data_IF_346831380105
#
_entry.id   IF_346831380105
#
_cell.length_a   1.000
_cell.length_b   1.000
_cell.length_c   1.000
_cell.angle_alpha   90.00
_cell.angle_beta   90.00
_cell.angle_gamma   90.00
#
_symmetry.space_group_name_H-M   'P 1'
#
loop_
_entity.id
_entity.type
_entity.pdbx_description
1 polymer ?
#
# COMPACT_ATOMS: atom_id res chain seq x y z
N UNK A 1 -27.87 -30.70 -3.68
CA UNK A 1 -26.17 -30.58 -4.31
C UNK A 1 -26.09 -31.79 -5.31
N UNK A 2 -24.97 -30.80 -6.27
CA UNK A 2 -24.88 -31.96 -7.58
C UNK A 2 -25.56 -31.71 -8.80
N UNK A 3 -25.46 -29.94 -9.53
CA UNK A 3 -25.52 -29.13 -10.53
C UNK A 3 -24.48 -28.33 -10.71
N UNK A 4 -23.77 -27.94 -9.77
CA UNK A 4 -23.01 -26.60 -9.92
C UNK A 4 -21.65 -26.97 -10.04
N UNK A 5 -21.41 -28.14 -9.86
CA UNK A 5 -19.77 -28.84 -10.09
C UNK A 5 -19.42 -29.51 -11.18
N UNK A 6 -20.53 -30.28 -11.57
CA UNK A 6 -20.11 -30.25 -13.34
C UNK A 6 -20.20 -29.16 -14.15
N UNK A 7 -20.98 -28.38 -14.04
CA UNK A 7 -20.78 -26.95 -15.04
C UNK A 7 -18.95 -26.15 -14.22
N UNK A 8 -18.62 -26.67 -13.61
CA UNK A 8 -17.35 -25.89 -13.10
C UNK A 8 -16.25 -27.21 -13.68
N UNK A 9 -16.30 -27.97 -13.68
CA UNK A 9 -15.67 -29.23 -14.29
C UNK A 9 -15.58 -29.17 -16.32
N UNK A 10 -16.88 -28.69 -16.55
CA UNK A 10 -16.91 -28.79 -18.30
C UNK A 10 -16.77 -27.69 -18.49
N UNK A 11 -16.36 -26.47 -17.49
CA UNK A 11 -15.99 -25.00 -17.79
C UNK A 11 -14.16 -25.19 -17.81
N UNK A 12 -13.91 -26.35 -17.03
CA UNK A 12 -12.31 -25.82 -16.87
C UNK A 12 -11.54 -26.92 -18.03
N UNK A 13 -12.71 -28.01 -18.95
CA UNK A 13 -12.42 -29.06 -19.69
C UNK A 13 -12.08 -27.98 -20.85
N UNK A 14 -13.05 -26.94 -20.96
CA UNK A 14 -13.31 -26.14 -21.97
C UNK A 14 -12.04 -25.37 -22.37
N UNK A 15 -11.70 -24.99 -21.11
CA UNK A 15 -10.53 -23.78 -20.67
C UNK A 15 -9.21 -24.67 -21.22
N UNK A 16 -9.34 -25.73 -20.54
CA UNK A 16 -8.14 -26.84 -21.05
C UNK A 16 -8.15 -27.11 -22.52
N UNK A 17 -8.93 -27.21 -23.66
CA UNK A 17 -8.91 -27.50 -24.53
C UNK A 17 -8.44 -26.59 -25.15
N UNK A 18 -9.16 -24.81 -25.14
CA UNK A 18 -8.34 -23.68 -25.67
C UNK A 18 -6.91 -23.65 -25.20
N UNK A 19 -6.73 -23.95 -24.53
CA UNK A 19 -5.25 -24.03 -24.01
C UNK A 19 -4.41 -24.91 -24.71
N UNK A 20 -5.16 -26.13 -24.94
CA UNK A 20 -3.81 -27.53 -25.60
C UNK A 20 -4.34 -27.06 -27.46
N UNK A 21 -5.16 -26.11 -27.89
CA UNK A 21 -5.68 -25.75 -29.05
C UNK A 21 -4.71 -24.61 -29.11
N UNK A 22 -4.55 -23.54 -28.55
CA UNK A 22 -3.05 -22.21 -28.36
C UNK A 22 -2.09 -23.09 -28.50
N UNK A 23 -1.55 -24.23 -27.78
CA UNK A 23 -0.25 -25.26 -27.68
C UNK A 23 -0.31 -25.64 -29.21
N UNK A 24 -1.43 -26.65 -29.28
CA UNK A 24 -1.00 -27.29 -30.72
C UNK A 24 -0.80 -26.02 -32.15
N UNK A 25 -1.22 -24.74 -32.25
CA UNK A 25 -1.04 -23.62 -32.91
C UNK A 25 0.15 -23.04 -32.83
N UNK A 26 0.60 -23.63 -32.05
CA UNK A 26 1.90 -22.98 -31.91
C UNK A 26 3.04 -23.79 -32.97
N UNK A 27 3.00 -25.11 -32.56
CA UNK A 27 3.49 -25.76 -33.99
C UNK A 27 2.76 -25.68 -35.18
N UNK A 28 1.85 -25.51 -35.52
CA UNK A 28 1.21 -24.76 -37.12
C UNK A 28 1.44 -23.46 -37.33
N UNK A 29 1.86 -22.57 -36.12
CA UNK A 29 2.39 -21.38 -36.35
C UNK A 29 4.27 -21.48 -36.70
N UNK A 30 4.59 -22.21 -36.28
CA UNK A 30 5.92 -22.95 -36.78
C UNK A 30 6.08 -23.51 -37.97
N UNK A 31 5.05 -24.34 -38.39
CA UNK A 31 5.16 -24.53 -40.03
C UNK A 31 4.85 -23.69 -41.37
N UNK A 32 4.04 -22.86 -40.69
CA UNK A 32 3.65 -21.65 -41.47
C UNK A 32 4.45 -20.39 -41.64
N UNK A 33 5.45 -20.52 -40.35
CA UNK A 33 6.71 -19.64 -40.40
C UNK A 33 7.37 -20.25 -41.23
N UNK A 34 7.80 -21.38 -41.43
CA UNK A 34 8.79 -22.43 -42.28
C UNK A 34 8.53 -22.01 -43.55
N UNK A 35 7.40 -22.06 -44.07
CA UNK A 35 6.83 -22.27 -45.24
C UNK A 35 6.81 -20.52 -45.71
N UNK A 36 6.63 -19.81 -45.16
CA UNK A 36 6.71 -18.21 -45.46
C UNK A 36 8.55 -18.21 -45.76
N UNK A 37 9.32 -18.57 -44.81
CA UNK A 37 10.54 -18.32 -45.12
C UNK A 37 11.61 -19.05 -46.22
N UNK A 38 10.49 -20.44 -47.23
CA UNK A 38 10.98 -21.08 -48.02
C UNK A 38 10.13 -20.27 -49.21
N UNK A 39 9.28 -19.37 -49.31
CA UNK A 39 8.45 -18.75 -50.33
C UNK A 39 9.14 -17.14 -50.19
N UNK A 40 10.26 -16.88 -50.14
CA UNK A 40 10.87 -15.71 -50.61
C UNK A 40 9.98 -14.64 -51.37
N UNK A 41 9.09 -14.05 -50.83
CA UNK A 41 8.67 -12.87 -51.24
C UNK A 41 8.99 -11.32 -49.89
N UNK A 42 9.67 -10.54 -50.24
CA UNK A 42 9.39 -9.06 -49.74
C UNK A 42 8.02 -8.38 -49.51
N UNK A 43 6.89 -9.08 -49.76
CA UNK A 43 6.01 -8.77 -49.21
C UNK A 43 4.98 -9.26 -47.82
N UNK A 44 5.41 -10.15 -47.43
CA UNK A 44 5.51 -10.34 -45.47
C UNK A 44 6.15 -9.59 -44.63
N UNK A 45 6.85 -8.82 -44.88
CA UNK A 45 7.70 -8.32 -43.87
C UNK A 45 7.00 -6.87 -43.12
N UNK A 46 5.59 -6.71 -43.94
CA UNK A 46 4.68 -5.59 -43.35
C UNK A 46 3.32 -5.69 -42.83
N UNK A 47 2.79 -6.62 -42.93
CA UNK A 47 1.80 -7.06 -42.20
C UNK A 47 1.80 -7.85 -40.43
N UNK A 48 2.93 -7.83 -39.87
CA UNK A 48 3.26 -8.06 -38.43
C UNK A 48 3.66 -6.69 -37.77
N UNK A 49 3.62 -6.04 -38.44
CA UNK A 49 3.50 -4.67 -37.16
C UNK A 49 2.60 -3.90 -37.12
N UNK A 50 1.30 -3.80 -37.67
CA UNK A 50 0.28 -3.03 -37.21
C UNK A 50 -0.40 -2.80 -35.70
N UNK A 51 -0.71 -4.60 -35.28
CA UNK A 51 -1.41 -4.29 -34.12
C UNK A 51 -0.88 -5.34 -32.89
N UNK A 52 0.24 -5.25 -32.09
CA UNK A 52 0.74 -5.58 -30.87
C UNK A 52 -0.65 -6.12 -29.95
N UNK A 53 -1.78 -5.23 -30.14
CA UNK A 53 -3.03 -5.24 -29.36
C UNK A 53 -4.21 -5.36 -30.15
N UNK A 54 -4.85 -6.00 -29.62
CA UNK A 54 -6.38 -6.09 -30.57
C UNK A 54 -7.50 -5.60 -29.87
N UNK A 55 -7.53 -4.74 -28.56
CA UNK A 55 -8.54 -4.53 -27.89
C UNK A 55 -7.63 -3.41 -27.80
N UNK A 56 -8.85 -2.31 -27.73
CA UNK A 56 -8.45 -0.80 -26.82
C UNK A 56 -7.94 -0.75 -25.36
N UNK A 57 -7.27 -0.11 -25.07
CA UNK A 57 -6.52 0.42 -23.92
C UNK A 57 -7.31 0.24 -22.52
N UNK A 58 -8.74 0.89 -22.63
CA UNK A 58 -9.97 0.95 -21.86
C UNK A 58 -10.41 -0.17 -21.36
N UNK A 59 -10.39 -0.86 -22.86
CA UNK A 59 -10.91 -2.49 -22.91
C UNK A 59 -10.37 -3.74 -22.32
N UNK A 60 -9.10 -3.24 -22.38
CA UNK A 60 -7.89 -3.85 -21.49
C UNK A 60 -8.13 -3.60 -20.02
N UNK A 61 -7.93 -2.02 -19.81
CA UNK A 61 -7.86 -1.93 -18.00
C UNK A 61 -9.06 -2.54 -17.37
N UNK A 62 -10.43 -2.02 -18.21
CA UNK A 62 -11.63 -3.08 -17.64
C UNK A 62 -11.51 -4.11 -17.40
N UNK A 63 -10.91 -5.32 -18.25
CA UNK A 63 -11.66 -6.90 -18.21
C UNK A 63 -10.27 -6.87 -16.85
N UNK A 64 -9.14 -6.55 -17.28
CA UNK A 64 -8.12 -6.63 -16.11
C UNK A 64 -8.02 -6.49 -14.09
N UNK A 65 -9.40 -4.96 -14.20
CA UNK A 65 -9.90 -4.39 -12.96
C UNK A 65 -10.48 -5.65 -12.76
N UNK A 66 -11.52 -5.53 -13.39
CA UNK A 66 -12.72 -6.80 -12.89
C UNK A 66 -12.03 -8.27 -12.21
N UNK A 67 -10.86 -8.69 -12.98
CA UNK A 67 -10.53 -10.00 -12.92
C UNK A 67 -9.40 -9.75 -11.39
N UNK A 68 -9.09 -8.23 -11.77
CA UNK A 68 -7.63 -8.14 -10.82
C UNK A 68 -8.52 -8.37 -9.03
N UNK A 69 -9.98 -7.12 -9.16
CA UNK A 69 -10.72 -7.29 -7.53
C UNK A 69 -11.25 -8.40 -7.61
N UNK A 70 -11.66 -9.46 -8.53
CA UNK A 70 -12.27 -10.55 -8.20
C UNK A 70 -11.18 -11.13 -7.18
N UNK A 71 -10.23 -11.29 -7.47
CA UNK A 71 -8.32 -12.27 -7.03
C UNK A 71 -8.10 -11.66 -5.87
N UNK A 72 -8.21 -9.59 -5.69
CA UNK A 72 -7.89 -9.90 -4.85
C UNK A 72 -8.92 -9.56 -3.36
N UNK A 73 -10.12 -9.98 -3.78
CA UNK A 73 -11.24 -9.97 -2.98
C UNK A 73 -11.18 -11.25 -1.87
N UNK A 74 -10.57 -12.10 -2.86
CA UNK A 74 -10.28 -13.92 -2.40
C UNK A 74 -9.30 -13.71 -1.46
N UNK A 75 -7.99 -13.14 -2.06
CA UNK A 75 -7.12 -13.31 -1.30
C UNK A 75 -6.50 -12.67 0.22
N UNK A 76 -7.47 -11.34 0.12
CA UNK A 76 -7.32 -10.20 1.14
C UNK A 76 -8.95 -11.12 2.15
N UNK A 77 -10.24 -10.73 1.76
CA UNK A 77 -11.13 -11.06 2.61
C UNK A 77 -11.23 -12.74 3.21
N UNK A 78 -9.42 -13.05 3.71
CA UNK A 78 -9.55 -14.59 4.18
C UNK A 78 -10.29 -14.43 5.75
N UNK A 79 -10.66 -15.28 6.55
CA UNK A 79 -11.14 -15.54 7.52
C UNK A 79 -10.08 -15.09 8.79
N UNK A 80 -8.64 -15.57 8.17
CA UNK A 80 -7.74 -14.88 9.24
C UNK A 80 -7.21 -13.88 9.31
N UNK A 81 -7.42 -13.46 8.24
CA UNK A 81 -7.01 -11.83 7.95
C UNK A 81 -8.00 -11.12 8.56
N UNK A 82 -9.42 -11.11 8.95
CA UNK A 82 -10.23 -10.20 9.12
C UNK A 82 -9.86 -10.77 11.30
N UNK A 83 -9.40 -12.17 11.52
CA UNK A 83 -9.22 -12.69 12.56
C UNK A 83 -8.41 -11.77 13.49
N UNK A 84 -7.35 -11.71 12.48
CA UNK A 84 -6.00 -10.73 12.85
C UNK A 84 -6.19 -9.60 12.78
N UNK A 85 -6.74 -8.76 12.36
CA UNK A 85 -7.02 -7.51 12.54
C UNK A 85 -7.86 -6.64 13.69
N UNK A 86 -9.02 -8.15 13.70
CA UNK A 86 -10.26 -7.91 14.67
C UNK A 86 -9.59 -7.75 16.24
N UNK A 87 -8.51 -9.12 16.30
CA UNK A 87 -7.60 -9.21 17.49
C UNK A 87 -6.59 -7.97 17.86
N UNK A 88 -6.17 -7.91 16.57
CA UNK A 88 -4.92 -6.84 17.13
C UNK A 88 -5.97 -5.49 17.63
N UNK A 89 -6.95 -4.73 17.23
CA UNK A 89 -7.89 -3.86 17.47
C UNK A 89 -8.10 -3.94 18.47
N UNK A 90 -8.76 -4.83 18.93
CA UNK A 90 -9.26 -5.27 20.86
C UNK A 90 -8.26 -5.16 21.32
N UNK A 91 -6.49 -5.68 21.17
CA UNK A 91 -5.66 -5.93 22.12
C UNK A 91 -4.73 -4.55 22.08
N UNK A 92 -5.20 -3.87 21.14
CA UNK A 92 -4.82 -2.01 21.19
C UNK A 92 -5.79 -1.29 21.94
N UNK A 93 -6.72 -1.62 21.75
CA UNK A 93 -7.87 -0.99 22.52
C UNK A 93 -8.00 -1.24 23.69
N UNK A 94 -7.59 -2.49 24.45
CA UNK A 94 -7.60 -2.67 25.25
C UNK A 94 -6.25 -1.78 26.07
N UNK A 95 -5.33 -1.97 25.51
CA UNK A 95 -3.86 -1.04 26.35
C UNK A 95 -4.60 0.02 26.53
N UNK A 96 -4.65 1.14 25.83
CA UNK A 96 -4.84 2.26 25.10
C UNK A 96 -6.63 2.69 25.92
N UNK A 97 -7.13 1.53 26.97
CA UNK A 97 -8.36 2.09 27.37
C UNK A 97 -8.92 3.24 27.56
N UNK A 98 -9.86 3.86 27.17
CA UNK A 98 -10.42 5.28 28.06
C UNK A 98 -9.70 6.03 28.61
N UNK A 99 -8.53 6.34 27.77
CA UNK A 99 -7.85 7.39 28.16
C UNK A 99 -8.73 9.06 28.62
N UNK A 100 -8.23 9.47 29.60
CA UNK A 100 -8.95 10.70 29.95
C UNK A 100 -8.32 11.75 29.50
N UNK A 101 -8.57 13.07 28.79
CA UNK A 101 -8.39 13.98 28.26
C UNK A 101 -7.33 15.28 29.14
N UNK A 102 -6.43 14.73 29.61
CA UNK A 102 -5.35 15.64 30.50
C UNK A 102 -4.02 15.59 29.70
N UNK A 103 -2.87 15.91 30.16
CA UNK A 103 -1.87 16.41 30.15
C UNK A 103 -0.85 15.11 30.44
N UNK A 104 -1.53 14.47 31.36
CA UNK A 104 -0.71 13.13 31.82
C UNK A 104 -1.14 12.01 30.69
N UNK A 105 -2.12 12.30 29.58
CA UNK A 105 -2.47 11.02 28.51
C UNK A 105 -1.64 11.46 27.03
N UNK A 106 -0.95 12.59 26.85
CA UNK A 106 -1.09 13.30 25.97
C UNK A 106 -0.07 12.42 25.16
N UNK A 107 0.79 11.81 25.98
CA UNK A 107 2.30 10.89 25.67
C UNK A 107 1.77 9.59 25.42
N UNK A 108 0.42 9.04 26.01
CA UNK A 108 -0.12 8.04 25.57
C UNK A 108 -1.20 7.82 24.53
N UNK A 109 -1.64 9.29 24.03
CA UNK A 109 -2.29 9.52 22.63
C UNK A 109 -1.01 9.61 21.86
N UNK A 110 -0.08 9.93 22.11
CA UNK A 110 0.90 10.07 20.86
C UNK A 110 1.30 8.60 20.08
N UNK A 111 1.71 7.57 21.41
CA UNK A 111 2.09 6.93 21.53
C UNK A 111 0.95 5.64 20.61
N UNK A 112 -0.48 5.63 21.00
CA UNK A 112 -1.46 4.52 20.53
C UNK A 112 -0.84 5.16 18.66
N UNK A 113 -1.23 6.65 18.17
CA UNK A 113 -1.12 6.78 17.10
C UNK A 113 0.02 6.35 16.34
N UNK A 114 0.91 6.48 16.76
CA UNK A 114 2.43 6.14 16.06
C UNK A 114 2.74 4.64 16.21
N UNK A 115 1.85 3.78 17.09
CA UNK A 115 1.99 2.63 16.78
C UNK A 115 1.07 1.85 15.92
N UNK A 116 0.04 2.56 15.64
CA UNK A 116 -1.83 2.12 15.23
C UNK A 116 -1.28 2.76 13.62
N UNK A 117 0.00 3.66 13.24
CA UNK A 117 0.39 3.84 11.78
C UNK A 117 1.38 3.15 11.64
N UNK A 118 2.16 2.58 12.41
CA UNK A 118 3.60 1.68 12.09
C UNK A 118 2.84 0.51 11.84
N UNK A 119 2.08 -0.37 12.27
CA UNK A 119 1.90 -1.53 12.39
C UNK A 119 1.24 -1.42 11.10
N UNK A 120 0.10 -0.78 10.61
CA UNK A 120 -0.10 -0.70 8.77
C UNK A 120 0.38 -0.55 7.88
N UNK A 121 1.12 0.39 7.87
CA UNK A 121 2.34 0.91 6.92
C UNK A 121 3.45 -0.41 7.26
N UNK A 122 4.07 -0.94 8.30
CA UNK A 122 4.58 -1.86 8.00
C UNK A 122 3.59 -3.26 7.70
N UNK A 123 2.41 -3.87 7.86
CA UNK A 123 1.62 -5.07 7.16
C UNK A 123 1.29 -4.60 5.66
N UNK A 124 1.48 -3.67 5.00
CA UNK A 124 1.43 -3.03 4.00
C UNK A 124 2.89 -2.93 2.91
N UNK A 125 3.39 -2.92 3.76
CA UNK A 125 5.14 -2.80 2.38
C UNK A 125 5.22 -4.36 2.60
N UNK A 126 5.13 -5.03 3.68
CA UNK A 126 5.47 -6.80 3.56
C UNK A 126 4.77 -7.74 2.88
N UNK A 127 3.36 -7.01 2.72
CA UNK A 127 2.18 -7.39 2.07
C UNK A 127 2.59 -7.34 0.53
N UNK A 128 2.70 -6.14 0.46
CA UNK A 128 3.07 -5.93 -0.79
C UNK A 128 4.46 -7.13 -1.73
N UNK A 129 5.27 -6.83 -0.82
CA UNK A 129 6.74 -7.49 -1.00
C UNK A 129 6.35 -8.82 -1.42
N UNK A 130 5.81 -9.50 -0.45
CA UNK A 130 5.35 -10.92 -0.53
C UNK A 130 4.70 -11.50 -1.63
N UNK A 131 3.44 -10.43 -1.97
CA UNK A 131 2.62 -10.71 -3.26
C UNK A 131 3.51 -10.53 -4.76
N UNK A 132 4.30 -9.74 -4.45
CA UNK A 132 5.02 -8.79 -5.89
C UNK A 132 5.83 -10.17 -6.83
N UNK A 133 6.87 -10.70 -6.16
CA UNK A 133 7.14 -11.82 -7.19
C UNK A 133 6.17 -13.31 -7.46
N UNK A 134 5.35 -13.47 -7.27
CA UNK A 134 4.30 -14.65 -8.03
C UNK A 134 3.64 -13.87 -8.89
N UNK A 135 3.58 -12.45 -8.72
CA UNK A 135 2.75 -11.84 -9.85
C UNK A 135 3.39 -11.49 -10.82
N UNK A 136 5.04 -10.99 -11.18
CA UNK A 136 5.67 -10.70 -11.73
C UNK A 136 6.29 -11.78 -12.90
N UNK A 137 6.21 -13.00 -12.16
CA UNK A 137 6.27 -14.12 -12.72
C UNK A 137 4.96 -13.92 -13.94
N UNK A 138 3.76 -14.14 -13.25
CA UNK A 138 2.71 -14.34 -14.25
C UNK A 138 2.83 -13.07 -15.45
N UNK A 139 2.67 -11.66 -14.81
CA UNK A 139 3.09 -10.84 -15.48
C UNK A 139 3.91 -11.14 -16.86
N UNK A 140 5.10 -11.45 -16.46
CA UNK A 140 6.31 -11.68 -17.74
C UNK A 140 6.03 -12.83 -18.98
N UNK A 141 4.76 -13.88 -18.10
CA UNK A 141 4.60 -14.65 -19.11
C UNK A 141 3.36 -13.93 -20.00
N UNK A 142 2.31 -13.54 -19.49
CA UNK A 142 1.32 -12.67 -19.94
C UNK A 142 1.75 -11.57 -21.15
N UNK A 143 3.25 -11.32 -20.70
CA UNK A 143 3.43 -10.23 -21.76
C UNK A 143 4.27 -10.61 -22.78
N UNK A 144 4.76 -11.89 -22.85
CA UNK A 144 5.30 -12.60 -23.78
C UNK A 144 4.52 -13.28 -24.73
N UNK A 145 2.72 -13.63 -24.82
CA UNK A 145 1.98 -13.86 -25.39
C UNK A 145 1.34 -13.11 -26.05
N UNK A 146 1.75 -11.13 -25.67
CA UNK A 146 1.21 -10.29 -26.00
C UNK A 146 -0.53 -10.37 -25.65
N UNK A 147 -0.80 -10.67 -24.92
CA UNK A 147 -1.72 -10.45 -23.96
C UNK A 147 -2.55 -9.10 -23.39
N UNK A 148 -1.64 -7.96 -22.92
CA UNK A 148 -1.89 -6.73 -22.67
C UNK A 148 -1.01 -6.08 -22.70
N UNK A 149 -1.15 -4.52 -22.38
CA UNK A 149 -0.06 -3.56 -22.05
C UNK A 149 0.25 -3.49 -20.88
N UNK A 150 1.57 -3.24 -20.15
CA UNK A 150 1.86 -2.86 -18.48
C UNK A 150 1.04 -1.89 -17.90
N UNK A 151 0.65 -0.87 -19.07
CA UNK A 151 0.25 0.53 -18.02
C UNK A 151 -1.13 0.07 -17.77
N UNK A 152 -1.87 -0.29 -19.00
CA UNK A 152 -3.07 -0.87 -18.37
C UNK A 152 -3.36 -2.01 -17.18
N UNK A 153 -2.68 -3.06 -16.92
CA UNK A 153 -2.34 -3.94 -15.92
C UNK A 153 -2.05 -3.28 -14.56
N UNK A 154 -0.80 -2.44 -14.67
CA UNK A 154 -0.16 -1.83 -13.53
C UNK A 154 -1.22 -1.12 -12.77
N UNK A 155 -2.07 -0.10 -13.90
CA UNK A 155 -2.86 0.85 -13.18
C UNK A 155 -4.18 0.20 -12.99
N UNK A 156 -5.09 -0.95 -13.52
CA UNK A 156 -6.04 -1.82 -13.14
C UNK A 156 -5.59 -2.14 -11.72
N UNK A 157 -4.45 -2.95 -11.41
CA UNK A 157 -4.15 -3.60 -10.36
C UNK A 157 -4.18 -2.86 -9.14
N UNK A 158 -3.46 -2.12 -9.27
CA UNK A 158 -3.06 -1.06 -8.49
C UNK A 158 -4.61 -0.23 -7.90
N UNK A 159 -5.82 0.28 -8.83
CA UNK A 159 -7.02 0.23 -8.71
C UNK A 159 -8.04 -0.38 -8.13
N UNK A 160 -7.84 -1.45 -8.58
CA UNK A 160 -8.38 -2.46 -7.88
C UNK A 160 -8.08 -3.78 -6.42
N UNK A 161 -6.87 -3.16 -6.11
CA UNK A 161 -6.22 -3.87 -4.52
C UNK A 161 -6.56 -2.53 -3.63
N UNK A 162 -6.61 -1.45 -4.02
CA UNK A 162 -7.00 -0.09 -3.17
C UNK A 162 -8.04 -0.65 -2.29
N UNK A 163 -9.11 -0.80 -2.49
CA UNK A 163 -10.57 -1.02 -2.07
C UNK A 163 -10.41 -1.74 -0.74
N UNK A 164 -9.62 -3.31 -1.11
CA UNK A 164 -9.23 -4.57 -0.58
C UNK A 164 -8.70 -4.30 0.36
N UNK A 165 -7.13 -3.56 0.57
CA UNK A 165 -6.18 -2.89 1.26
C UNK A 165 -6.62 -2.10 2.75
N UNK A 166 -7.84 -1.83 2.22
CA UNK A 166 -7.81 -0.55 3.10
C UNK A 166 -9.00 -1.08 4.03
N UNK A 167 -9.60 -1.93 3.70
CA UNK A 167 -10.71 -2.42 4.19
C UNK A 167 -10.60 -2.66 5.93
N UNK A 168 -9.35 -3.59 6.04
CA UNK A 168 -9.21 -4.25 7.25
C UNK A 168 -8.31 -2.95 7.86
N UNK A 169 -7.54 -1.97 7.43
CA UNK A 169 -7.17 -0.96 8.66
C UNK A 169 -8.84 -0.33 8.76
N UNK A 170 -9.50 -0.09 8.12
CA UNK A 170 -10.92 0.91 8.35
C UNK A 170 -11.66 -0.09 9.68
N UNK A 171 -11.50 -1.35 9.32
CA UNK A 171 -12.37 -2.19 10.69
C UNK A 171 -11.25 -1.63 12.15
N UNK A 172 -9.96 -2.03 11.73
CA UNK A 172 -9.22 -1.83 12.34
C UNK A 172 -9.06 -0.33 13.78
N UNK A 173 -9.57 0.60 12.95
CA UNK A 173 -9.64 2.02 13.02
C UNK A 173 -10.79 2.32 13.89
N UNK A 174 -12.28 1.50 13.20
CA UNK A 174 -13.34 1.91 14.17
C UNK A 174 -13.18 1.77 15.27
N UNK A 175 -12.91 -0.07 15.56
CA UNK A 175 -13.07 -0.54 16.96
C UNK A 175 -11.73 0.46 17.77
N UNK A 176 -10.56 0.17 17.45
CA UNK A 176 -8.74 0.76 18.72
C UNK A 176 -9.38 1.93 19.00
N UNK A 177 -9.91 3.06 17.92
CA UNK A 177 -10.09 4.49 18.23
C UNK A 177 -11.20 4.62 19.31
N UNK A 178 -12.68 3.98 19.25
CA UNK A 178 -13.59 4.28 20.04
C UNK A 178 -13.39 3.80 21.50
N UNK A 179 -12.72 2.32 21.70
CA UNK A 179 -12.29 1.92 22.68
C UNK A 179 -11.11 3.00 23.03
N UNK A 180 -10.34 3.12 22.88
CA UNK A 180 -9.45 4.30 23.40
C UNK A 180 -9.88 5.55 23.75
N UNK A 181 -10.80 6.21 23.27
CA UNK A 181 -11.42 7.53 24.21
C UNK A 181 -10.72 8.93 23.83
N UNK A 182 -10.39 8.39 22.52
CA UNK A 182 -9.33 9.28 22.38
C UNK A 182 -10.16 10.85 21.86
N UNK A 183 -11.01 11.18 20.97
CA UNK A 183 -11.75 12.23 21.11
C UNK A 183 -12.89 11.88 20.32
N UNK A 184 -14.32 12.47 21.33
CA UNK A 184 -15.76 12.29 20.71
C UNK A 184 -16.13 13.18 19.41
N UNK A 185 -15.18 14.21 18.96
CA UNK A 185 -15.26 14.29 17.50
C UNK A 185 -15.43 13.35 16.40
N UNK A 186 -16.25 13.52 15.72
CA UNK A 186 -16.32 12.94 14.20
C UNK A 186 -15.64 12.72 13.62
N UNK A 187 -15.04 14.50 13.36
CA UNK A 187 -14.37 14.96 12.13
C UNK A 187 -12.85 14.70 12.56
N UNK A 188 -12.56 14.41 13.76
CA UNK A 188 -11.07 13.95 13.98
C UNK A 188 -10.78 12.73 13.81
N UNK A 189 -11.95 11.78 14.43
CA UNK A 189 -11.66 10.43 13.88
C UNK A 189 -11.41 10.32 12.11
N UNK A 190 -12.94 10.81 11.37
CA UNK A 190 -13.08 10.95 9.77
C UNK A 190 -11.81 11.18 9.10
N UNK A 191 -10.87 12.25 9.23
CA UNK A 191 -9.51 12.54 9.04
C UNK A 191 -8.54 12.00 9.41
N UNK A 192 -8.48 12.15 10.78
CA UNK A 192 -7.17 10.49 10.95
C UNK A 192 -7.57 9.45 10.45
N UNK A 193 -8.20 8.63 10.08
CA UNK A 193 -8.31 7.28 9.68
C UNK A 193 -8.39 7.37 7.97
N UNK A 194 -8.49 9.24 7.02
CA UNK A 194 -8.29 8.82 6.10
C UNK A 194 -6.43 9.32 6.05
N UNK A 195 -5.78 9.95 6.62
CA UNK A 195 -4.29 10.15 7.24
C UNK A 195 -4.06 8.37 7.41
N UNK A 196 -4.50 7.74 7.90
CA UNK A 196 -4.10 6.34 7.84
C UNK A 196 -3.91 5.83 6.97
N UNK A 197 -5.14 5.77 6.19
CA UNK A 197 -5.26 5.13 5.16
C UNK A 197 -4.21 5.45 3.95
N UNK A 198 -4.16 7.09 4.12
CA UNK A 198 -3.48 7.24 2.81
C UNK A 198 -1.61 6.93 3.05
N UNK A 199 -1.00 6.49 4.18
CA UNK A 199 -0.15 6.15 4.99
C UNK A 199 0.27 4.95 4.25
N UNK A 200 -0.89 3.90 4.38
CA UNK A 200 -1.19 2.84 4.14
C UNK A 200 -0.72 2.69 2.57
N UNK A 201 -1.51 3.04 1.82
CA UNK A 201 -0.89 2.97 0.44
C UNK A 201 0.15 3.58 0.10
N UNK A 202 0.64 4.70 0.41
CA UNK A 202 2.31 5.24 0.47
C UNK A 202 3.34 3.83 1.06
N UNK A 203 2.72 3.30 1.94
CA UNK A 203 3.67 2.27 2.42
C UNK A 203 3.75 1.19 1.46
N UNK A 204 2.52 0.48 1.27
CA UNK A 204 2.50 -0.66 -0.09
C UNK A 204 3.33 -0.47 -1.12
N UNK A 205 3.04 1.17 -1.44
CA UNK A 205 3.84 1.08 -3.10
C UNK A 205 5.27 1.63 -2.47
N UNK A 206 6.04 1.65 -1.56
CA UNK A 206 7.63 1.36 -1.00
C UNK A 206 7.67 0.07 -0.93
N UNK A 207 6.77 -0.74 -0.44
CA UNK A 207 7.03 -2.18 -0.37
C UNK A 207 6.77 -2.88 -1.74
N UNK A 208 6.46 -2.53 -2.37
CA UNK A 208 6.23 -2.91 -4.13
C UNK A 208 7.69 -2.07 -4.97
N UNK A 209 8.12 -0.89 -4.34
CA UNK A 209 9.40 -0.59 -5.09
C UNK A 209 10.24 -1.20 -4.89
N UNK A 210 10.73 -1.73 -3.37
CA UNK A 210 11.77 -2.27 -2.77
C UNK A 210 11.88 -3.90 -3.93
N UNK A 211 10.39 -4.53 -3.27
CA UNK A 211 10.23 -5.63 -4.38
C UNK A 211 10.71 -5.71 -5.79
N UNK A 212 10.43 -4.99 -6.16
CA UNK A 212 10.82 -4.71 -7.95
C UNK A 212 12.27 -4.52 -8.20
N UNK A 213 12.77 -3.72 -7.14
CA UNK A 213 14.56 -3.41 -7.22
C UNK A 213 15.66 -4.71 -7.21
N UNK A 214 14.80 -5.90 -6.06
CA UNK A 214 15.44 -6.85 -5.57
C UNK A 214 14.70 -7.95 -6.21
N UNK A 215 15.93 -8.71 -6.86
CA UNK A 215 14.88 -10.34 -7.53
C UNK A 215 14.82 -11.49 -6.58
N UNK A 216 16.01 -11.10 -5.58
CA UNK A 216 16.01 -12.04 -4.35
C UNK A 216 15.07 -12.15 -3.08
N UNK A 217 14.34 -12.81 -2.91
CA UNK A 217 12.98 -12.70 -1.85
C UNK A 217 13.75 -12.19 -0.50
N UNK A 218 14.56 -13.35 -0.15
CA UNK A 218 15.30 -13.74 0.92
C UNK A 218 16.33 -11.68 1.19
N UNK A 219 16.89 -11.52 -0.01
CA UNK A 219 17.71 -9.94 0.11
C UNK A 219 16.84 -9.05 0.25
N UNK A 220 16.05 -9.21 -0.25
CA UNK A 220 14.26 -8.40 -0.57
C UNK A 220 13.86 -7.95 0.84
N UNK A 221 13.53 -8.88 1.49
CA UNK A 221 13.23 -8.85 3.07
C UNK A 221 13.79 -8.23 4.16
N UNK A 222 15.15 -8.74 3.48
CA UNK A 222 16.16 -7.84 4.91
C UNK A 222 16.16 -6.86 4.68
N UNK A 223 16.53 -6.18 2.90
CA UNK A 223 16.29 -4.89 2.44
C UNK A 223 15.38 -3.71 2.96
N UNK A 224 14.09 -4.46 3.00
CA UNK A 224 13.05 -3.81 3.14
C UNK A 224 12.43 -4.13 4.71
N UNK A 225 13.19 -4.32 5.26
CA UNK A 225 13.10 -4.41 6.96
C UNK A 225 14.62 -3.54 7.58
N UNK A 226 15.42 -3.30 6.64
CA UNK A 226 16.49 -2.64 7.03
C UNK A 226 15.86 -1.01 6.80
N UNK A 227 14.85 -0.66 5.65
CA UNK A 227 14.23 0.67 4.80
C UNK A 227 13.21 0.79 6.05
N UNK A 228 12.72 0.05 6.35
CA UNK A 228 11.41 -0.06 7.35
C UNK A 228 11.62 0.94 8.64
N UNK A 229 12.74 -0.19 9.62
CA UNK A 229 13.46 0.78 10.63
C UNK A 229 13.58 2.06 10.29
N UNK A 230 14.44 2.20 9.24
CA UNK A 230 15.51 3.26 9.52
C UNK A 230 13.88 4.87 8.85
N UNK A 231 13.38 4.17 8.26
CA UNK A 231 11.76 5.07 8.41
C UNK A 231 11.00 5.04 9.31
N UNK A 232 11.04 4.12 10.08
CA UNK A 232 10.47 4.20 11.37
C UNK A 232 10.78 5.28 12.64
N UNK A 233 12.40 4.91 12.37
CA UNK A 233 13.33 5.61 13.37
C UNK A 233 13.01 7.31 13.32
N UNK A 234 13.25 7.89 11.84
CA UNK A 234 12.98 8.95 11.67
C UNK A 234 11.69 9.80 11.54
N UNK A 235 10.57 8.78 12.08
CA UNK A 235 9.27 9.07 11.83
C UNK A 235 8.19 9.73 12.42
N UNK A 236 9.70 11.10 13.38
CA UNK A 236 9.27 11.28 14.56
C UNK A 236 8.44 11.57 15.99
N UNK A 237 8.83 10.01 16.12
CA UNK A 237 8.24 9.60 17.39
C UNK A 237 9.50 9.12 18.54
N UNK A 238 10.62 8.70 17.68
CA UNK A 238 11.44 7.85 18.59
C UNK A 238 13.02 9.03 18.74
N UNK A 239 12.83 9.60 17.35
CA UNK A 239 14.04 10.99 17.35
C UNK A 239 13.35 12.27 16.48
N UNK A 240 13.84 13.32 17.76
CA UNK A 240 13.02 14.80 17.58
C UNK A 240 14.25 15.27 17.19
N UNK A 241 15.79 15.47 17.20
CA UNK A 241 16.92 15.87 16.71
C UNK A 241 17.50 15.01 15.59
N UNK A 242 17.14 15.09 14.26
CA UNK A 242 17.85 14.46 13.20
C UNK A 242 18.67 15.31 12.90
N UNK A 243 20.24 14.94 12.66
CA UNK A 243 21.35 15.54 11.80
C UNK A 243 21.26 15.99 10.58
N UNK A 244 21.34 17.22 10.42
CA UNK A 244 21.26 17.86 8.92
C UNK A 244 21.07 16.73 7.51
N UNK A 245 22.36 15.93 7.80
CA UNK A 245 22.85 15.29 6.73
C UNK A 245 22.27 14.12 6.50
N UNK A 246 20.90 13.47 7.44
CA UNK A 246 20.06 13.19 7.24
C UNK A 246 18.71 13.19 7.06
N UNK A 247 18.46 14.51 6.82
CA UNK A 247 16.67 14.97 7.39
C UNK A 247 16.27 14.63 5.92
N UNK A 248 16.72 14.46 5.06
CA UNK A 248 16.30 14.06 3.56
C UNK A 248 15.66 12.77 4.04
N UNK A 249 15.56 12.33 4.94
CA UNK A 249 15.05 10.88 5.13
C UNK A 249 14.01 10.67 5.80
N UNK A 250 13.47 11.80 6.12
CA UNK A 250 12.21 12.23 7.03
C UNK A 250 10.94 12.32 5.79
N UNK A 251 11.13 12.92 4.63
CA UNK A 251 10.34 13.08 3.93
C UNK A 251 10.11 12.02 3.09
N UNK A 252 10.62 11.37 2.97
CA UNK A 252 10.64 9.34 2.77
C UNK A 252 9.42 8.98 3.54
N UNK A 253 9.58 9.48 4.31
CA UNK A 253 8.76 8.22 5.59
C UNK A 253 7.23 8.55 5.93
N UNK A 254 6.52 7.69 5.32
CA UNK A 254 5.23 7.56 5.59
C UNK A 254 4.36 7.65 6.59
N UNK A 255 5.27 7.26 7.78
CA UNK A 255 5.39 7.17 8.86
C UNK A 255 5.61 8.61 10.16
N UNK A 256 6.28 9.54 9.59
CA UNK A 256 6.18 11.12 10.50
C UNK A 256 4.74 11.81 9.70
N UNK A 257 4.99 11.44 8.21
CA UNK A 257 3.57 12.32 8.15
C UNK A 257 2.38 11.95 8.14
N UNK A 258 2.32 10.42 8.64
CA UNK A 258 0.53 9.80 9.55
C UNK A 258 0.75 10.18 10.90
N UNK A 259 1.44 10.42 11.48
CA UNK A 259 1.85 11.17 12.77
C UNK A 259 1.28 12.43 13.25
N UNK A 260 2.16 13.29 12.37
CA UNK A 260 2.00 14.37 12.06
C UNK A 260 0.59 15.01 12.25
N UNK A 261 0.08 14.53 11.15
CA UNK A 261 -0.97 14.92 10.90
C UNK A 261 -2.12 14.01 11.82
N UNK A 262 -2.11 13.36 12.68
CA UNK A 262 -2.77 12.57 13.52
C UNK A 262 -2.67 13.43 15.13
N UNK A 263 -1.42 14.15 15.12
CA UNK A 263 -1.16 14.76 16.12
C UNK A 263 -2.02 15.99 16.42
N UNK A 264 -1.97 16.75 15.14
CA UNK A 264 -2.56 18.02 14.34
C UNK A 264 -4.24 17.73 14.42
N UNK A 265 -4.47 16.84 14.36
CA UNK A 265 -6.21 16.37 14.53
C UNK A 265 -6.38 15.93 15.75
N UNK A 266 -5.81 15.56 16.57
CA UNK A 266 -5.77 15.39 17.90
C UNK A 266 -6.02 16.87 18.89
N UNK A 267 -4.72 16.99 19.06
CA UNK A 267 -4.43 17.75 20.08
C UNK A 267 -5.27 19.39 19.31
N UNK A 268 -6.48 19.30 18.66
CA UNK A 268 -7.45 20.49 18.47
C UNK A 268 -8.05 21.35 19.57
N UNK A 269 -8.27 20.62 20.53
CA UNK A 269 -8.82 21.59 21.79
C UNK A 269 -7.61 21.79 22.56
N UNK A 270 -8.16 22.98 23.64
CA UNK A 270 -6.75 22.88 24.65
C UNK A 270 -6.64 21.84 25.53
N UNK A 271 -5.85 21.34 26.16
CA UNK A 271 -5.49 19.83 27.20
C UNK A 271 -5.04 21.23 28.38
N UNK A 272 -6.00 20.74 29.68
CA UNK A 272 -5.78 20.62 30.53
C UNK A 272 -5.03 20.28 31.38
N UNK A 273 -3.72 21.28 32.16
CA UNK A 273 -2.54 21.13 32.92
C UNK A 273 -2.89 20.42 34.11
N UNK A 274 -2.10 19.35 34.25
CA UNK A 274 -3.09 18.36 35.66
C UNK A 274 -1.67 17.97 36.71
N UNK A 275 -0.30 18.66 35.86
CA UNK A 275 0.54 18.73 36.76
C UNK A 275 1.51 18.07 36.95
N UNK A 276 1.37 16.69 35.56
CA UNK A 276 1.97 15.65 35.51
C UNK A 276 3.10 16.19 35.35
N UNK A 277 3.90 17.39 34.46
CA UNK A 277 5.03 17.60 34.09
C UNK A 277 5.28 17.20 33.04
N UNK A 278 4.22 16.36 32.48
CA UNK A 278 4.41 15.70 30.50
C UNK A 278 4.97 16.63 29.99
N UNK A 279 3.84 17.95 30.21
CA UNK A 279 4.29 19.07 29.12
C UNK A 279 5.09 19.68 30.11
N UNK A 280 6.33 20.87 29.18
CA UNK A 280 7.27 21.63 29.66
C UNK A 280 6.36 22.56 30.29
N UNK A 281 5.20 22.99 29.10
CA UNK A 281 4.39 24.25 29.20
C UNK A 281 3.46 24.36 30.28
N UNK A 282 3.23 23.51 31.03
CA UNK A 282 2.48 22.49 32.37
C UNK A 282 3.42 23.29 33.26
N UNK A 283 4.40 23.18 33.64
CA UNK A 283 5.27 23.28 34.10
C UNK A 283 5.01 24.37 35.20
N UNK A 284 4.90 25.57 34.31
CA UNK A 284 4.15 27.03 34.83
C UNK A 284 3.05 26.79 35.72
N UNK A 285 3.34 27.12 37.03
CA UNK A 285 2.46 27.40 38.01
C UNK A 285 0.78 28.20 37.02
N UNK A 286 1.20 29.24 36.34
CA UNK A 286 0.15 30.58 36.05
C UNK A 286 -0.70 29.92 34.86
N UNK A 287 -0.19 28.57 34.37
CA UNK A 287 -0.89 28.25 33.08
C UNK A 287 -1.78 26.46 32.96
N UNK A 288 -3.14 26.80 33.72
CA UNK A 288 -3.65 25.99 33.55
C UNK A 288 -4.65 25.06 32.30
N UNK A 289 -3.99 25.65 30.77
CA UNK A 289 -4.65 24.75 29.87
C UNK A 289 -3.38 25.26 29.05
N UNK A 290 -2.70 24.20 28.11
CA UNK A 290 -2.45 24.25 27.60
C UNK A 290 -2.90 24.22 25.97
N UNK A 291 -2.37 25.61 24.95
CA UNK A 291 -3.46 25.52 23.90
C UNK A 291 -2.70 24.60 22.84
N UNK A 292 -3.74 24.49 21.60
CA UNK A 292 -3.30 24.01 20.94
C UNK A 292 -1.81 23.88 19.90
N UNK A 293 -1.46 25.31 19.91
CA UNK A 293 -0.32 25.68 19.08
C UNK A 293 0.82 25.25 19.96
N UNK A 294 0.51 25.47 20.95
CA UNK A 294 2.23 25.32 22.06
C UNK A 294 2.64 23.67 22.40
N UNK A 295 1.24 22.96 22.36
CA UNK A 295 1.03 21.46 22.41
C UNK A 295 1.51 21.07 20.88
N UNK A 296 1.41 21.46 19.85
CA UNK A 296 2.20 21.44 18.55
C UNK A 296 3.25 21.47 18.59
N UNK A 297 4.39 23.08 19.28
CA UNK A 297 5.25 22.73 18.91
C UNK A 297 6.51 22.33 19.70
N UNK A 298 5.65 21.49 20.96
CA UNK A 298 6.30 20.95 22.15
C UNK A 298 6.76 19.15 21.69
N UNK A 299 5.48 18.96 20.70
CA UNK A 299 5.21 17.80 19.83
C UNK A 299 5.81 17.70 19.09
N UNK A 300 6.59 19.11 18.19
CA UNK A 300 7.45 18.93 17.19
C UNK A 300 6.84 18.69 15.98
N UNK A 301 5.47 18.87 15.71
CA UNK A 301 4.17 18.50 14.57
C UNK A 301 4.45 19.53 13.81
N UNK A 302 5.21 18.82 12.63
CA UNK A 302 5.25 19.85 10.72
C UNK A 302 4.30 19.56 10.22
N UNK A 303 4.00 21.28 9.67
CA UNK A 303 3.22 21.36 8.84
C UNK A 303 1.76 21.19 9.64
N UNK A 304 0.68 21.64 7.92
CA UNK A 304 -1.08 21.09 8.53
C UNK A 304 -0.97 19.45 8.04
N UNK A 305 -2.38 19.40 8.91
CA UNK A 305 -3.32 18.24 8.14
C UNK A 305 -3.38 18.02 6.85
N UNK A 306 -3.71 18.74 6.28
CA UNK A 306 -3.89 18.40 4.31
C UNK A 306 -2.30 18.64 4.19
N UNK A 307 -1.29 19.55 4.40
CA UNK A 307 -0.04 19.68 3.97
C UNK A 307 0.69 18.10 4.06
N UNK A 308 0.36 17.44 5.39
CA UNK A 308 0.59 15.89 5.24
C UNK A 308 0.30 15.27 4.71
N UNK A 309 -1.44 15.24 4.23
CA UNK A 309 -2.20 14.09 3.87
C UNK A 309 -1.45 14.37 1.73
N UNK A 310 -1.33 15.67 1.60
CA UNK A 310 -0.53 15.71 0.35
C UNK A 310 0.71 14.76 0.01
N UNK A 311 1.49 15.09 1.25
CA UNK A 311 3.05 14.24 0.89
C UNK A 311 2.71 12.60 0.99
N UNK A 312 1.83 12.32 1.78
CA UNK A 312 1.24 10.80 1.91
C UNK A 312 0.76 10.62 0.38
N UNK A 313 0.38 11.14 -0.26
CA UNK A 313 -0.36 11.12 -1.90
C UNK A 313 1.02 11.13 -2.76
N UNK A 314 1.88 12.18 -2.69
CA UNK A 314 2.86 12.34 -2.89
C UNK A 314 4.00 11.24 -3.34
N UNK A 315 3.88 10.79 -1.94
CA UNK A 315 5.09 9.55 -1.72
C UNK A 315 4.25 8.16 -2.42
N UNK A 316 2.94 8.25 -2.64
CA UNK A 316 2.47 7.02 -3.31
C UNK A 316 2.88 6.97 -4.48
N UNK A 317 2.63 7.66 -4.64
CA UNK A 317 2.59 8.40 -6.67
C UNK A 317 4.04 8.39 -7.48
N UNK A 318 4.58 8.66 -6.32
CA UNK A 318 6.03 8.57 -6.51
C UNK A 318 6.86 7.10 -6.77
N UNK A 319 6.42 6.09 -5.31
CA UNK A 319 6.81 5.07 -5.58
C UNK A 319 6.01 4.22 -5.97
N UNK A 320 4.78 4.53 -6.81
CA UNK A 320 4.13 3.90 -7.91
C UNK A 320 5.06 3.64 -9.25
N UNK A 321 5.25 5.05 -9.46
CA UNK A 321 5.81 5.32 -10.58
C UNK A 321 7.08 4.68 -10.76
N UNK A 322 8.07 5.35 -9.67
CA UNK A 322 9.16 4.04 -9.65
C UNK A 322 9.15 2.82 -10.00
N UNK A 323 8.54 2.17 -8.95
CA UNK A 323 8.02 0.73 -9.13
C UNK A 323 7.60 0.40 -10.59
N UNK A 324 6.54 1.48 -11.15
CA UNK A 324 6.35 0.99 -12.35
C UNK A 324 7.62 0.97 -13.69
N UNK A 325 8.44 2.31 -13.42
CA UNK A 325 10.05 2.49 -14.30
C UNK A 325 11.02 0.96 -14.21
N UNK A 326 11.29 0.94 -12.87
CA UNK A 326 11.92 -0.47 -12.32
C UNK A 326 11.35 -1.52 -13.14
N UNK A 327 10.25 -1.82 -12.81
CA UNK A 327 9.62 -3.16 -13.81
C UNK A 327 9.53 -2.88 -15.69
N UNK A 328 9.38 -1.88 -15.89
CA UNK A 328 9.73 -1.29 -16.88
C UNK A 328 11.30 -1.52 -17.50
N UNK A 329 11.71 -1.44 -16.95
CA UNK A 329 13.60 -1.43 -17.57
C UNK A 329 14.30 -2.86 -17.36
N UNK A 330 13.51 -4.29 -16.36
CA UNK A 330 13.74 -5.29 -15.93
C UNK A 330 13.37 -6.26 -17.43
N UNK A 331 12.54 -5.50 -18.34
CA UNK A 331 12.46 -5.99 -19.65
C UNK A 331 13.34 -5.88 -20.65
N UNK A 332 14.23 -5.02 -20.27
CA UNK A 332 15.43 -4.53 -20.96
C UNK A 332 16.31 -5.51 -21.33
N UNK A 333 17.12 -6.35 -20.12
CA UNK A 333 17.90 -7.03 -19.57
C UNK A 333 17.34 -8.64 -19.92
N UNK A 334 16.50 -8.99 -20.43
CA UNK A 334 16.32 -10.47 -20.74
C UNK A 334 16.33 -10.54 -22.54
N UNK A 335 16.60 -9.47 -22.95
CA UNK A 335 16.54 -9.76 -24.39
C UNK A 335 17.99 -9.20 -25.07
N UNK A 336 19.08 -9.45 -24.24
CA UNK A 336 20.71 -9.65 -24.68
C UNK A 336 21.02 -10.45 -24.08
#
# INVERSE_FOLDING_TARGET
>A
MDLLVVDSLVGEQSSVKILISNWDDEHTALGIMNSIDAEGNNHGKYLLDDRKWNISWFMQFRVLFHRSLKNSRSSIFTTINFVKSVLIALVVGCVWFQMEYTEKTVSNRSSYFFFTMTYWVFDAMFAALMSFPSERDVIFKERASGSYQLSAYYLAKTLSEAPTRLALPLVYMLVSFWMAGLNPEFSVFFFSTICSLLSVLAGESLGLLVGTMVMDMEKAMVALTVFTLTLMLVGGFFVKDIPVWMVWSQYLSPFKFAFDASQYLTFNVNVPCDGSGVLKICNNPDIHYATPKQIREELNVEGTASFNAMMLIVIFFVARLASFVALRSQRGDERM
#
